data_IF_700678368739
#
_entry.id   IF_700678368739
#
_cell.length_a   1.000
_cell.length_b   1.000
_cell.length_c   1.000
_cell.angle_alpha   90.00
_cell.angle_beta   90.00
_cell.angle_gamma   90.00
#
_symmetry.space_group_name_H-M   'P 1'
#
loop_
_entity.id
_entity.type
_entity.pdbx_description
1 polymer ?
#
# COMPACT_ATOMS: atom_id res chain seq x y z
N UNK A 1 23.58 -38.76 2.51
CA UNK A 1 22.97 -37.54 1.69
C UNK A 1 21.41 -37.31 0.96
N UNK A 2 21.44 -38.47 0.53
CA UNK A 2 19.97 -38.58 -0.51
C UNK A 2 18.49 -37.72 0.13
N UNK A 3 18.62 -38.12 1.46
CA UNK A 3 17.81 -37.87 2.79
C UNK A 3 17.61 -36.79 2.83
N UNK A 4 18.25 -36.27 2.92
CA UNK A 4 18.72 -34.66 3.14
C UNK A 4 18.36 -33.88 2.52
N UNK A 5 19.04 -33.96 0.95
CA UNK A 5 18.59 -33.51 0.07
C UNK A 5 17.15 -33.38 -0.43
N UNK A 6 16.81 -34.54 -0.44
CA UNK A 6 14.30 -34.47 -0.55
C UNK A 6 14.47 -33.86 0.41
N UNK A 7 14.39 -33.86 1.65
CA UNK A 7 14.30 -33.07 2.98
C UNK A 7 14.12 -31.40 2.89
N UNK A 8 15.71 -31.59 2.50
CA UNK A 8 15.58 -29.62 2.11
C UNK A 8 14.74 -29.31 0.46
N UNK A 9 14.95 -30.18 -0.52
CA UNK A 9 13.88 -29.58 -1.78
C UNK A 9 12.26 -29.65 -1.49
N UNK A 10 12.18 -30.84 -0.47
CA UNK A 10 10.52 -30.27 -0.31
C UNK A 10 9.99 -29.44 1.37
N UNK A 11 11.06 -28.80 2.02
CA UNK A 11 10.91 -27.65 2.88
C UNK A 11 10.98 -26.98 1.63
N UNK A 12 11.75 -26.54 1.11
CA UNK A 12 11.93 -24.69 -0.50
C UNK A 12 10.11 -25.40 -1.01
N UNK A 13 9.82 -26.41 -1.01
CA UNK A 13 9.18 -26.44 -2.11
C UNK A 13 7.55 -26.01 -1.33
N UNK A 14 7.54 -25.94 0.43
CA UNK A 14 6.79 -25.54 0.97
C UNK A 14 6.67 -24.06 0.98
N UNK A 15 7.67 -24.08 1.73
CA UNK A 15 8.31 -22.03 1.52
C UNK A 15 8.20 -21.53 0.25
N UNK A 16 8.44 -21.63 -0.92
CA UNK A 16 8.03 -21.25 -2.10
C UNK A 16 6.29 -21.26 -2.00
N UNK A 17 6.10 -21.82 -2.18
CA UNK A 17 4.20 -21.98 -2.59
C UNK A 17 3.52 -20.73 -1.04
N UNK A 18 3.81 -21.21 -0.32
CA UNK A 18 3.27 -20.29 1.06
C UNK A 18 3.96 -18.54 0.48
N UNK A 19 4.94 -18.37 0.37
CA UNK A 19 5.64 -17.10 -0.15
C UNK A 19 4.27 -16.70 -1.50
N UNK A 20 4.38 -17.55 -2.50
CA UNK A 20 3.73 -16.89 -3.87
C UNK A 20 2.07 -17.27 -3.07
N UNK A 21 1.64 -17.92 -2.25
CA UNK A 21 0.59 -17.71 -2.12
C UNK A 21 0.26 -16.10 -1.12
N UNK A 22 0.63 -16.10 -0.17
CA UNK A 22 0.66 -14.67 0.55
C UNK A 22 1.39 -13.76 -0.55
N UNK A 23 2.01 -13.40 -1.59
CA UNK A 23 2.31 -12.61 -2.47
C UNK A 23 0.69 -12.20 -4.10
N UNK A 24 0.44 -13.53 -3.67
CA UNK A 24 -1.21 -13.31 -4.54
C UNK A 24 -2.07 -12.93 -3.73
N UNK A 25 -1.67 -13.33 -2.21
CA UNK A 25 -3.50 -12.59 -1.32
C UNK A 25 -3.15 -10.97 -1.34
N UNK A 26 -1.71 -10.59 -0.90
CA UNK A 26 -1.49 -9.37 -1.15
C UNK A 26 -2.01 -8.36 -2.42
N UNK A 27 -1.72 -8.93 -2.85
CA UNK A 27 -1.79 -8.36 -4.51
C UNK A 27 -3.52 -7.66 -4.90
N UNK A 28 -4.08 -8.80 -4.52
CA UNK A 28 -5.87 -9.09 -4.40
C UNK A 28 -6.19 -8.00 -3.48
N UNK A 29 -5.46 -8.27 -2.13
CA UNK A 29 -6.00 -6.69 -1.08
C UNK A 29 -5.56 -5.63 -1.92
N UNK A 30 -4.38 -5.84 -2.32
CA UNK A 30 -4.18 -4.37 -3.19
C UNK A 30 -4.80 -4.08 -4.29
N UNK A 31 -5.29 -4.85 -5.21
CA UNK A 31 -6.26 -4.05 -6.31
C UNK A 31 -7.79 -3.95 -5.20
N UNK A 32 -8.20 -4.79 -4.55
CA UNK A 32 -9.62 -4.44 -3.86
C UNK A 32 -9.19 -2.91 -3.44
N UNK A 33 -8.13 -2.62 -2.57
CA UNK A 33 -7.77 -1.50 -1.79
C UNK A 33 -8.02 -0.04 -2.77
N UNK A 34 -7.21 -0.62 -4.23
CA UNK A 34 -6.81 0.13 -5.48
C UNK A 34 -8.68 0.82 -5.83
N UNK A 35 -9.25 -0.36 -5.82
CA UNK A 35 -10.78 -0.15 -6.46
C UNK A 35 -11.52 0.80 -5.56
N UNK A 36 -11.38 0.38 -4.84
CA UNK A 36 -12.11 1.47 -3.47
C UNK A 36 -11.67 2.57 -3.46
N UNK A 37 -10.08 2.77 -3.52
CA UNK A 37 -10.24 4.42 -3.72
C UNK A 37 -10.65 5.13 -5.01
N UNK A 38 -9.98 4.11 -6.13
CA UNK A 38 -10.47 4.77 -7.36
C UNK A 38 -12.01 5.32 -7.08
N UNK A 39 -13.05 4.46 -7.02
CA UNK A 39 -14.59 4.76 -6.96
C UNK A 39 -14.75 6.05 -5.99
N UNK A 40 -14.42 5.66 -4.56
CA UNK A 40 -14.21 7.01 -3.79
C UNK A 40 -13.88 8.52 -4.36
N UNK A 41 -12.60 8.73 -5.13
CA UNK A 41 -12.38 9.55 -6.16
C UNK A 41 -13.33 9.87 -7.23
N UNK A 42 -13.77 8.98 -8.01
CA UNK A 42 -14.45 9.15 -8.63
C UNK A 42 -16.17 9.21 -8.70
N UNK A 43 -16.76 9.31 -7.37
CA UNK A 43 -18.22 9.39 -6.88
C UNK A 43 -17.72 10.92 -5.82
N UNK A 44 -16.73 11.52 -5.56
CA UNK A 44 -16.44 12.82 -5.18
C UNK A 44 -17.34 13.85 -5.82
N UNK A 45 -17.89 14.41 -5.35
CA UNK A 45 -18.53 15.58 -5.99
C UNK A 45 -17.45 16.58 -6.42
N UNK A 46 -17.72 17.24 -7.50
CA UNK A 46 -16.57 18.14 -8.40
C UNK A 46 -15.96 17.08 -9.15
N UNK A 47 -15.29 16.19 -8.86
CA UNK A 47 -14.60 15.35 -9.65
C UNK A 47 -14.89 15.22 -11.13
N UNK A 48 -13.63 15.13 -11.61
CA UNK A 48 -13.69 15.20 -13.21
C UNK A 48 -12.40 14.28 -13.58
N UNK A 49 -12.37 13.82 -14.88
CA UNK A 49 -11.21 13.51 -15.48
C UNK A 49 -9.72 14.04 -15.48
N UNK A 50 -9.88 15.01 -15.54
CA UNK A 50 -8.96 16.23 -15.30
C UNK A 50 -8.33 16.74 -14.24
N UNK A 51 -9.38 16.17 -13.16
CA UNK A 51 -8.88 16.39 -11.64
C UNK A 51 -7.64 16.11 -11.50
N UNK A 52 -6.93 17.24 -10.52
CA UNK A 52 -5.46 16.59 -9.93
C UNK A 52 -5.74 16.12 -8.84
N UNK A 53 -4.95 14.96 -8.50
CA UNK A 53 -5.31 14.11 -7.23
C UNK A 53 -3.88 14.35 -6.45
N UNK A 54 -3.53 14.57 -5.35
CA UNK A 54 -2.67 14.22 -4.33
C UNK A 54 -3.24 13.07 -3.44
N UNK A 55 -1.60 11.93 -3.49
CA UNK A 55 -1.88 11.44 -2.42
C UNK A 55 -1.02 11.66 -1.26
N UNK A 56 -1.45 11.59 0.20
CA UNK A 56 -0.72 12.07 1.28
C UNK A 56 -0.19 10.97 2.36
N UNK A 57 0.70 10.80 2.34
CA UNK A 57 0.79 9.15 3.32
C UNK A 57 0.54 7.86 2.23
N UNK A 58 0.90 7.21 2.46
CA UNK A 58 0.78 5.36 2.40
C UNK A 58 -0.06 4.71 2.74
N UNK A 59 -0.96 4.01 2.22
CA UNK A 59 -1.98 3.65 2.16
C UNK A 59 -2.02 2.51 3.82
N UNK A 60 -2.45 2.06 4.63
CA UNK A 60 -2.61 1.89 5.54
C UNK A 60 -3.10 0.08 5.46
N UNK A 61 -2.28 -0.75 5.52
CA UNK A 61 -2.43 -2.20 5.53
C UNK A 61 -1.80 -2.83 6.65
N UNK A 62 -2.53 -3.95 7.62
CA UNK A 62 -2.04 -4.62 8.31
C UNK A 62 -0.47 -5.21 8.52
N UNK A 63 0.22 -4.86 9.62
CA UNK A 63 1.48 -5.09 9.05
C UNK A 63 1.59 -6.88 9.41
N UNK A 64 1.01 -7.63 9.98
CA UNK A 64 0.89 -8.91 9.47
C UNK A 64 -0.24 -10.01 8.76
N UNK A 65 -0.39 -10.66 8.54
CA UNK A 65 -1.59 -11.64 7.79
C UNK A 65 -1.57 -13.07 8.31
N UNK A 66 -2.34 -13.35 9.19
CA UNK A 66 -2.90 -14.66 10.37
C UNK A 66 -2.41 -15.62 9.19
N UNK A 67 -1.74 -16.45 10.12
CA UNK A 67 -1.34 -18.03 8.83
C UNK A 67 -0.21 -17.24 8.04
N UNK A 68 0.40 -16.30 7.85
CA UNK A 68 1.69 -15.96 7.11
C UNK A 68 2.86 -15.36 7.89
N UNK A 69 2.98 -14.93 9.39
CA UNK A 69 3.48 -14.45 10.36
C UNK A 69 5.10 -14.85 9.90
N UNK A 70 5.54 -16.16 9.93
CA UNK A 70 6.62 -16.63 9.55
C UNK A 70 7.70 -16.23 8.40
N UNK A 71 6.63 -15.85 7.45
CA UNK A 71 7.27 -15.09 6.35
C UNK A 71 8.02 -14.12 6.15
N UNK A 72 7.87 -13.02 7.03
CA UNK A 72 8.29 -12.06 7.40
C UNK A 72 9.97 -12.08 7.74
N UNK A 73 10.34 -13.36 7.92
CA UNK A 73 11.46 -13.59 7.98
C UNK A 73 12.44 -14.10 6.66
N UNK A 74 11.27 -14.52 5.92
CA UNK A 74 12.25 -14.28 4.02
C UNK A 74 12.39 -13.46 3.51
N UNK A 75 13.85 -13.45 3.92
CA UNK A 75 14.29 -11.75 2.84
C UNK A 75 13.22 -11.89 1.18
N UNK A 76 12.86 -10.68 1.09
CA UNK A 76 12.15 -10.18 0.04
C UNK A 76 10.59 -10.26 0.56
N UNK A 77 10.08 -11.12 1.56
CA UNK A 77 8.63 -11.86 1.43
C UNK A 77 8.22 -11.15 2.22
N UNK A 78 9.00 -9.91 3.63
CA UNK A 78 8.49 -9.51 4.55
C UNK A 78 7.39 -8.04 4.69
N UNK A 79 6.82 -7.70 3.11
CA UNK A 79 6.08 -6.40 2.69
C UNK A 79 4.70 -7.21 3.00
N UNK A 80 3.72 -7.03 3.17
CA UNK A 80 2.26 -6.67 3.26
C UNK A 80 0.95 -6.48 2.06
N UNK A 81 1.78 -5.60 1.24
CA UNK A 81 1.07 -4.55 -0.03
C UNK A 81 2.23 -4.43 -1.41
N UNK A 82 1.80 -4.07 -1.68
CA UNK A 82 1.90 -4.56 -3.66
C UNK A 82 2.47 -2.68 -3.94
N UNK A 83 2.30 -1.98 -3.28
CA UNK A 83 2.58 -0.23 -3.29
C UNK A 83 2.71 0.21 -2.22
N UNK A 84 3.24 1.06 -1.81
CA UNK A 84 3.83 2.40 -1.26
C UNK A 84 3.26 3.42 -1.72
N UNK A 85 4.04 4.48 -2.18
CA UNK A 85 3.98 5.52 -2.19
C UNK A 85 3.01 6.62 -3.51
N UNK A 86 2.46 7.45 -3.69
CA UNK A 86 1.68 8.06 -4.50
C UNK A 86 1.98 7.65 -6.24
N UNK A 87 3.17 7.59 -6.76
CA UNK A 87 3.95 7.09 -7.91
C UNK A 87 3.33 6.31 -8.15
N UNK A 88 4.05 4.80 -7.12
CA UNK A 88 4.09 3.70 -7.36
C UNK A 88 2.43 3.29 -7.27
N UNK A 89 1.49 3.85 -6.80
CA UNK A 89 -0.05 4.11 -6.60
C UNK A 89 -0.48 3.89 -7.98
N UNK A 90 -0.20 5.15 -8.01
CA UNK A 90 -0.60 5.64 -9.70
C UNK A 90 -0.10 4.52 -10.77
N UNK A 91 0.95 4.41 -10.97
CA UNK A 91 1.34 3.14 -11.35
C UNK A 91 0.49 2.01 -11.72
N UNK A 92 0.70 1.56 -10.30
CA UNK A 92 -0.66 0.37 -10.04
C UNK A 92 -2.10 0.52 -10.52
N UNK A 93 -2.49 1.53 -10.31
CA UNK A 93 -4.18 1.81 -10.92
C UNK A 93 -3.89 1.94 -12.23
N UNK A 94 -3.10 2.68 -13.01
CA UNK A 94 -3.23 2.15 -14.33
C UNK A 94 -2.77 0.70 -15.12
N UNK A 95 -1.60 0.50 -14.87
CA UNK A 95 -1.54 -1.40 -15.26
C UNK A 95 -2.42 -1.78 -14.50
N UNK A 96 -3.21 -2.33 -13.07
CA UNK A 96 -4.05 -3.12 -12.98
C UNK A 96 -5.31 -2.98 -12.85
N UNK A 97 -5.56 -1.16 -13.12
CA UNK A 97 -7.09 -0.86 -13.35
C UNK A 97 -8.06 -0.60 -14.50
N UNK A 98 -6.57 0.11 -15.45
CA UNK A 98 -6.50 0.76 -16.67
C UNK A 98 -7.05 1.94 -16.69
N UNK A 99 -7.16 2.62 -15.74
CA UNK A 99 -7.77 3.92 -14.90
C UNK A 99 -6.39 4.86 -15.10
N UNK A 100 -6.89 5.95 -15.76
CA UNK A 100 -6.25 7.27 -15.85
C UNK A 100 -6.61 8.05 -14.89
N UNK A 101 -5.88 8.16 -13.70
CA UNK A 101 -5.90 9.53 -13.08
C UNK A 101 -4.76 10.02 -12.75
N UNK A 102 -5.20 11.55 -12.87
CA UNK A 102 -4.03 12.98 -12.73
C UNK A 102 -3.58 12.60 -11.78
N UNK A 103 -2.29 12.28 -11.57
CA UNK A 103 -2.07 12.10 -9.44
C UNK A 103 -0.59 12.81 -9.98
N UNK A 104 -0.67 13.49 -8.82
CA UNK A 104 0.59 14.51 -8.63
C UNK A 104 1.47 13.82 -7.49
N UNK A 105 2.77 14.01 -7.87
CA UNK A 105 3.61 13.26 -6.75
C UNK A 105 4.67 13.77 -5.80
N UNK A 106 4.41 15.02 -5.76
CA UNK A 106 4.60 15.91 -5.09
C UNK A 106 3.46 16.53 -3.83
N UNK A 107 3.97 15.29 -2.60
CA UNK A 107 3.44 15.67 -1.41
C UNK A 107 3.41 16.34 -0.06
N UNK A 108 5.00 16.80 -0.11
CA UNK A 108 5.88 17.36 0.89
C UNK A 108 5.14 18.94 1.12
N UNK A 109 4.33 19.05 0.04
CA UNK A 109 3.83 20.87 0.73
C UNK A 109 2.31 20.05 1.17
N UNK A 110 2.04 18.95 1.30
CA UNK A 110 0.44 18.54 1.70
C UNK A 110 0.80 17.98 3.21
N UNK A 111 1.74 17.25 3.59
CA UNK A 111 2.55 16.70 4.25
C UNK A 111 2.53 16.97 6.06
N UNK A 112 2.71 18.80 6.17
CA UNK A 112 2.53 19.83 6.98
C UNK A 112 1.31 20.59 7.36
N UNK A 113 0.74 20.39 6.34
CA UNK A 113 -0.80 21.63 6.01
C UNK A 113 -1.71 20.78 7.70
N UNK A 114 -1.97 21.79 8.24
CA UNK A 114 -3.02 21.49 9.32
C UNK A 114 -4.60 21.43 9.06
N UNK A 115 -4.59 21.43 8.13
CA UNK A 115 -6.37 20.91 7.88
C UNK A 115 -6.14 19.58 6.97
N UNK A 116 -5.15 19.04 6.53
CA UNK A 116 -4.98 17.57 5.90
C UNK A 116 -4.47 16.71 7.05
N UNK A 117 -3.80 17.34 7.66
CA UNK A 117 -3.50 16.50 9.06
C UNK A 117 -4.69 16.26 10.34
N UNK A 118 -5.52 17.06 10.11
CA UNK A 118 -7.19 17.02 10.51
C UNK A 118 -8.20 15.77 9.81
N UNK A 119 -7.66 15.72 8.67
CA UNK A 119 -8.32 14.66 7.92
C UNK A 119 -8.12 13.60 8.34
N UNK A 120 -9.21 12.40 8.62
CA UNK A 120 -8.93 10.95 8.78
C UNK A 120 -8.43 10.50 7.39
N UNK A 121 -7.68 8.86 7.93
CA UNK A 121 -7.46 8.35 6.92
C UNK A 121 -8.30 7.17 6.25
N UNK A 122 -7.72 7.30 5.30
CA UNK A 122 -8.74 6.52 3.97
C UNK A 122 -8.66 5.13 4.65
N UNK A 123 -9.85 4.15 4.66
CA UNK A 123 -10.75 4.67 4.02
C UNK A 123 -12.15 5.19 4.75
N UNK A 124 -11.94 6.31 5.79
CA UNK A 124 -12.93 6.96 6.35
C UNK A 124 -13.21 8.01 5.75
N UNK A 125 -14.73 8.33 6.07
CA UNK A 125 -15.48 9.38 4.85
C UNK A 125 -15.02 10.82 4.66
N UNK A 126 -14.21 11.13 5.61
CA UNK A 126 -14.01 12.40 6.21
C UNK A 126 -11.89 12.63 5.55
N UNK A 127 -11.72 11.73 4.35
CA UNK A 127 -10.08 11.67 4.16
C UNK A 127 -10.04 11.74 2.61
N UNK A 128 -10.92 13.14 2.49
CA UNK A 128 -10.58 13.65 1.00
C UNK A 128 -10.76 15.25 1.42
N UNK A 129 -10.27 16.29 1.02
CA UNK A 129 -10.10 17.76 1.35
C UNK A 129 -9.75 18.13 -0.14
N UNK A 130 -10.51 19.71 -0.63
CA UNK A 130 -10.61 19.98 -2.07
C UNK A 130 -9.59 21.25 -1.71
N UNK A 131 -8.49 21.99 -2.44
CA UNK A 131 -8.03 22.66 -2.48
C UNK A 131 -7.67 23.50 -3.67
N UNK A 132 -8.60 24.31 -3.98
CA UNK A 132 -8.89 24.70 -5.10
C UNK A 132 -9.13 23.68 -6.54
N UNK A 133 -8.96 23.52 -7.27
CA UNK A 133 -8.84 22.38 -8.25
C UNK A 133 -8.41 21.07 -8.29
N UNK A 134 -7.42 20.71 -6.61
CA UNK A 134 -6.79 19.49 -6.66
C UNK A 134 -7.48 19.05 -5.31
N UNK A 135 -7.52 17.40 -5.67
CA UNK A 135 -8.44 16.84 -4.52
C UNK A 135 -6.87 16.26 -3.87
N UNK A 136 -7.30 16.54 -2.64
CA UNK A 136 -6.33 15.82 -1.43
C UNK A 136 -6.71 14.91 -0.99
N UNK A 137 -6.34 13.49 -0.62
CA UNK A 137 -6.77 12.36 -0.48
C UNK A 137 -5.59 11.52 0.57
N UNK A 138 -5.92 11.56 1.97
CA UNK A 138 -5.10 10.72 2.88
C UNK A 138 -5.00 9.56 3.03
N UNK A 139 -4.15 9.25 2.55
CA UNK A 139 -4.05 7.64 2.77
C UNK A 139 -3.74 6.22 4.25
N UNK A 140 -2.91 7.52 4.92
CA UNK A 140 -2.97 7.51 6.53
C UNK A 140 -1.05 7.03 6.99
N UNK A 141 -0.25 6.12 6.42
CA UNK A 141 0.91 5.74 6.37
C UNK A 141 1.69 7.33 6.57
N UNK A 142 2.25 7.47 7.58
CA UNK A 142 3.54 8.10 7.64
C UNK A 142 5.05 7.55 7.23
N UNK A 143 6.16 8.18 6.49
CA UNK A 143 6.64 7.80 5.89
C UNK A 143 8.45 7.01 7.09
N UNK A 144 8.28 8.47 7.88
CA UNK A 144 9.13 8.28 8.94
C UNK A 144 8.53 7.76 10.14
N UNK A 145 7.57 7.03 10.58
CA UNK A 145 6.78 6.02 11.47
C UNK A 145 7.28 4.48 10.62
N UNK A 146 7.23 4.11 9.13
CA UNK A 146 7.26 3.40 8.46
C UNK A 146 8.53 2.80 8.62
N UNK A 147 9.89 3.68 8.13
CA UNK A 147 11.06 3.35 8.23
C UNK A 147 11.87 2.97 9.86
N UNK A 148 10.64 3.78 11.00
CA UNK A 148 11.50 3.71 12.18
C UNK A 148 11.13 2.70 12.25
N UNK A 149 9.88 1.80 11.69
CA UNK A 149 9.14 0.63 12.54
C UNK A 149 9.53 -0.68 11.98
N UNK A 150 10.17 -0.47 10.23
CA UNK A 150 10.92 -1.38 9.52
C UNK A 150 12.33 -2.00 10.20
N UNK A 151 13.18 -0.72 10.41
CA UNK A 151 14.07 -0.72 11.14
C UNK A 151 14.40 -0.69 12.44
N UNK A 152 13.29 -0.87 13.60
CA UNK A 152 13.63 -0.83 14.39
C UNK A 152 14.13 -2.66 15.07
N UNK A 153 15.27 -2.87 16.17
CA UNK A 153 16.27 -3.52 16.54
C UNK A 153 14.89 -4.74 16.53
N UNK A 154 14.10 -4.77 17.05
CA UNK A 154 12.98 -5.89 17.53
C UNK A 154 12.81 -6.84 16.52
N UNK A 155 13.19 -6.74 14.70
CA UNK A 155 13.21 -7.23 13.99
C UNK A 155 14.28 -7.88 13.55
N UNK A 156 15.47 -7.93 14.31
CA UNK A 156 16.90 -8.04 14.06
C UNK A 156 17.17 -9.15 14.92
N UNK A 157 16.15 -9.83 15.96
CA UNK A 157 16.52 -10.94 16.97
C UNK A 157 15.73 -12.10 16.55
#
# INVERSE_FOLDING_TARGET
>A
MVLVCLVTIYKNGIMANEAYLKLKLNYDASVSTATRLVDRIETEPGYTSDTEVVFVGMPAYPETREGFKHTKEITGAWMTRSFTFGEYLRSFIQQQLGTNINITVDDEVYLQRTDVLALSNFPAQDCMLWDGDTLIVKLGGDFDTFWGTEMSDEYLE
#
